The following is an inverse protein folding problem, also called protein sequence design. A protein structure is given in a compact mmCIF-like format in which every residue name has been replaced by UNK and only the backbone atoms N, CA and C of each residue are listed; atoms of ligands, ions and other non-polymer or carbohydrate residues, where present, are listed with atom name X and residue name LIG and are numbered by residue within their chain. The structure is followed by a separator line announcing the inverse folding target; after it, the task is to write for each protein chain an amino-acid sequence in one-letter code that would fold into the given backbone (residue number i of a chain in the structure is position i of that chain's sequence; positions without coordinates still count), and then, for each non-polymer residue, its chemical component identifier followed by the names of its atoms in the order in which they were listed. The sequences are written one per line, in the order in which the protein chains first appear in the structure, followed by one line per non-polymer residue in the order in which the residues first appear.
data_IF_458026106248
#
_entry.id   IF_458026106248
#
_cell.length_a   1.000
_cell.length_b   1.000
_cell.length_c   1.000
_cell.angle_alpha   90.00
_cell.angle_beta   90.00
_cell.angle_gamma   90.00
#
_symmetry.space_group_name_H-M   'P 1'
#
loop_
_entity.id
_entity.type
_entity.pdbx_description
1 polymer ?
#
# COMPACT_ATOMS: atom_id res chain seq x y z
N UNK A 1 31.63 -76.76 3.81
CA UNK A 1 32.27 -75.80 4.36
C UNK A 1 32.52 -74.53 4.35
N UNK A 2 33.10 -74.38 2.93
CA UNK A 2 33.82 -73.38 2.30
C UNK A 2 32.89 -72.17 1.74
N UNK A 3 31.04 -72.19 1.40
CA UNK A 3 30.74 -71.57 0.78
C UNK A 3 29.80 -70.54 1.98
N UNK A 4 29.94 -71.26 3.26
CA UNK A 4 29.13 -70.35 4.73
C UNK A 4 29.81 -69.37 4.94
N UNK A 5 31.67 -69.80 5.09
CA UNK A 5 32.90 -68.65 5.94
C UNK A 5 32.70 -67.18 4.65
N UNK A 6 32.34 -67.79 3.47
CA UNK A 6 32.20 -66.36 2.30
C UNK A 6 31.26 -65.35 2.80
N UNK A 7 29.70 -65.62 3.22
CA UNK A 7 29.19 -64.68 3.91
C UNK A 7 28.79 -64.29 5.20
N UNK A 8 29.53 -64.79 6.16
CA UNK A 8 30.47 -64.26 7.29
C UNK A 8 31.43 -63.16 7.19
N UNK A 9 31.98 -63.51 6.10
CA UNK A 9 32.92 -62.18 5.56
C UNK A 9 32.39 -61.10 4.89
N UNK A 10 31.37 -61.36 4.81
CA UNK A 10 30.71 -60.08 3.34
C UNK A 10 30.14 -59.22 4.56
N UNK A 11 30.23 -59.75 5.91
CA UNK A 11 28.89 -59.06 6.62
C UNK A 11 29.72 -58.26 7.57
N UNK A 12 31.24 -58.10 7.26
CA UNK A 12 31.77 -57.34 8.37
C UNK A 12 32.43 -56.03 8.24
N UNK A 13 32.16 -55.46 6.92
CA UNK A 13 32.73 -54.18 7.02
C UNK A 13 31.73 -52.85 5.89
N UNK A 14 30.94 -52.98 6.77
CA UNK A 14 30.69 -51.26 6.85
C UNK A 14 30.34 -50.40 7.81
N UNK A 15 31.88 -50.30 8.96
CA UNK A 15 31.70 -49.32 9.42
C UNK A 15 32.06 -48.29 8.64
N UNK A 16 30.54 -47.54 8.57
CA UNK A 16 30.78 -46.06 8.04
C UNK A 16 31.17 -45.26 9.40
N UNK A 17 32.32 -44.82 9.23
CA UNK A 17 33.14 -44.06 10.17
C UNK A 17 32.03 -42.87 9.81
N UNK A 18 30.79 -42.60 11.00
CA UNK A 18 30.71 -41.39 11.18
C UNK A 18 31.64 -40.47 11.72
N UNK A 19 32.07 -39.55 10.58
CA UNK A 19 32.85 -38.64 10.77
C UNK A 19 32.28 -37.48 11.62
N UNK A 20 32.78 -37.59 13.14
CA UNK A 20 32.63 -36.74 13.97
C UNK A 20 33.41 -35.36 13.79
N UNK A 21 32.85 -34.30 12.88
CA UNK A 21 32.87 -33.15 12.48
C UNK A 21 33.44 -32.40 13.84
N UNK A 22 34.36 -31.83 14.34
CA UNK A 22 34.92 -30.63 15.12
C UNK A 22 33.91 -29.79 14.74
N UNK A 23 33.29 -29.40 14.10
CA UNK A 23 32.51 -28.13 14.13
C UNK A 23 30.96 -28.87 14.28
N UNK A 24 30.05 -28.81 15.71
CA UNK A 24 29.59 -29.46 16.20
C UNK A 24 27.67 -28.52 15.31
N UNK A 25 27.99 -27.57 15.65
CA UNK A 25 26.54 -26.52 15.20
C UNK A 25 26.89 -25.63 14.18
N UNK A 26 26.68 -25.24 13.40
CA UNK A 26 26.13 -24.31 12.54
C UNK A 26 24.42 -23.35 12.58
N UNK A 27 24.63 -21.76 12.82
CA UNK A 27 23.17 -21.13 12.67
C UNK A 27 23.10 -19.95 12.34
N UNK A 28 22.79 -20.10 10.67
CA UNK A 28 22.66 -18.53 10.45
C UNK A 28 21.46 -18.22 10.94
N UNK A 29 21.40 -16.89 10.98
CA UNK A 29 20.85 -16.08 11.14
C UNK A 29 20.49 -14.67 10.03
N UNK A 30 19.56 -14.60 9.50
CA UNK A 30 19.52 -13.50 8.30
C UNK A 30 18.05 -13.65 7.98
N UNK A 31 17.14 -12.65 8.17
CA UNK A 31 16.06 -12.06 7.36
C UNK A 31 15.59 -12.84 6.39
N UNK A 32 14.39 -13.23 5.91
CA UNK A 32 13.48 -14.05 4.50
C UNK A 32 14.16 -13.09 3.41
N UNK A 33 13.83 -11.62 3.92
CA UNK A 33 13.73 -10.96 2.82
C UNK A 33 14.71 -9.49 3.22
N UNK A 34 16.18 -10.21 2.94
CA UNK A 34 17.31 -8.79 3.53
C UNK A 34 17.71 -7.68 2.35
N UNK A 35 18.04 -6.91 2.53
CA UNK A 35 18.60 -5.70 1.54
C UNK A 35 19.12 -6.28 0.62
N UNK A 36 18.90 -5.31 -0.79
CA UNK A 36 19.36 -6.10 -2.02
C UNK A 36 21.48 -6.26 -1.74
N UNK A 37 21.72 -4.88 -1.15
CA UNK A 37 23.01 -4.77 -1.15
C UNK A 37 23.40 -5.44 0.16
N UNK A 38 25.20 -6.21 0.21
CA UNK A 38 25.16 -7.04 1.28
C UNK A 38 25.83 -6.24 2.42
N UNK A 39 26.58 -4.91 1.74
CA UNK A 39 26.68 -3.83 2.43
C UNK A 39 26.02 -3.15 3.97
N UNK A 40 24.67 -3.52 3.82
CA UNK A 40 23.71 -3.14 4.76
C UNK A 40 22.92 -4.10 5.35
N UNK A 41 23.54 -5.59 5.74
CA UNK A 41 23.54 -5.99 6.31
C UNK A 41 24.64 -6.09 7.57
N UNK A 42 25.16 -4.94 7.79
CA UNK A 42 25.85 -5.20 8.89
C UNK A 42 24.97 -4.88 10.18
N UNK A 43 23.94 -4.22 10.23
CA UNK A 43 22.87 -3.59 11.37
C UNK A 43 21.00 -3.57 10.68
N UNK A 44 20.74 -3.23 11.61
CA UNK A 44 19.08 -2.72 11.43
C UNK A 44 18.25 -4.23 10.73
N UNK A 45 17.10 -3.96 10.19
CA UNK A 45 16.32 -4.91 9.72
C UNK A 45 16.67 -6.26 8.98
N UNK A 46 18.09 -5.77 8.37
CA UNK A 46 19.03 -6.62 7.47
C UNK A 46 20.01 -7.41 8.53
N UNK A 47 20.11 -7.17 9.53
CA UNK A 47 21.77 -7.62 10.05
C UNK A 47 21.41 -9.28 10.19
N UNK A 48 22.88 -9.85 9.82
CA UNK A 48 23.55 -10.94 9.39
C UNK A 48 23.99 -11.47 10.77
N UNK A 49 23.50 -12.57 11.06
CA UNK A 49 24.20 -13.08 12.58
C UNK A 49 24.61 -14.62 12.18
N UNK A 50 25.70 -15.37 12.69
CA UNK A 50 26.08 -17.01 11.89
C UNK A 50 27.02 -17.20 13.93
N UNK A 51 26.28 -18.16 14.35
CA UNK A 51 27.02 -18.42 15.54
C UNK A 51 27.17 -20.26 15.23
N UNK A 52 28.48 -20.80 15.70
CA UNK A 52 29.20 -21.63 15.79
C UNK A 52 29.81 -22.08 16.44
N UNK A 53 29.25 -24.18 16.98
CA UNK A 53 29.71 -24.32 18.16
C UNK A 53 30.89 -25.03 17.62
N UNK A 54 32.23 -25.64 17.97
CA UNK A 54 32.91 -26.78 18.06
C UNK A 54 33.09 -28.06 19.25
N UNK A 55 33.67 -28.69 18.96
CA UNK A 55 34.15 -29.68 20.09
C UNK A 55 35.21 -29.08 21.05
N UNK A 56 34.89 -30.10 21.99
CA UNK A 56 35.96 -29.76 23.28
C UNK A 56 36.91 -31.19 23.17
N UNK A 57 38.03 -30.71 23.56
CA UNK A 57 39.51 -31.28 23.98
C UNK A 57 39.71 -31.41 25.32
N UNK A 58 40.09 -32.39 26.63
CA UNK A 58 40.47 -31.99 27.83
C UNK A 58 39.67 -30.67 28.29
N UNK A 59 38.34 -30.41 28.34
CA UNK A 59 37.92 -29.31 28.90
C UNK A 59 38.71 -27.71 27.80
N UNK A 60 38.85 -27.77 26.95
CA UNK A 60 39.62 -27.05 25.76
C UNK A 60 38.63 -26.76 24.37
N UNK A 61 38.74 -25.92 24.05
CA UNK A 61 38.35 -25.87 22.12
C UNK A 61 39.39 -26.59 21.63
N UNK A 62 38.86 -27.67 20.63
CA UNK A 62 39.62 -28.42 19.69
C UNK A 62 40.61 -27.52 18.95
N UNK A 63 42.00 -28.27 18.74
CA UNK A 63 42.84 -27.03 17.98
C UNK A 63 42.48 -27.22 16.55
N UNK A 64 42.04 -28.31 15.93
CA UNK A 64 41.44 -27.63 14.77
C UNK A 64 40.57 -26.75 14.67
N UNK A 65 39.77 -26.85 15.68
CA UNK A 65 38.56 -25.35 15.69
C UNK A 65 38.94 -24.05 16.00
N UNK A 66 40.20 -23.90 16.88
CA UNK A 66 40.73 -22.69 16.65
C UNK A 66 41.36 -22.45 15.48
N UNK A 67 42.34 -23.24 14.92
CA UNK A 67 42.96 -23.12 13.74
C UNK A 67 41.86 -23.00 12.25
N UNK A 68 40.81 -23.41 12.48
CA UNK A 68 40.01 -23.26 11.24
C UNK A 68 40.05 -22.04 10.60
N UNK A 69 39.45 -22.02 9.68
CA UNK A 69 38.93 -20.97 8.26
C UNK A 69 37.65 -21.28 8.37
N UNK A 70 36.58 -19.96 8.42
CA UNK A 70 35.32 -19.85 8.13
C UNK A 70 34.88 -19.25 6.48
N UNK A 71 34.17 -20.21 5.42
CA UNK A 71 34.27 -19.57 4.22
C UNK A 71 32.75 -19.61 4.10
N UNK A 72 31.98 -18.01 4.19
CA UNK A 72 30.70 -17.71 4.13
C UNK A 72 30.32 -16.82 2.11
N UNK A 73 29.81 -17.77 1.66
CA UNK A 73 29.49 -17.15 0.28
C UNK A 73 27.92 -17.35 0.11
N UNK A 74 27.76 -16.19 -0.86
CA UNK A 74 25.84 -16.41 -1.37
C UNK A 74 26.02 -17.43 -2.67
N UNK A 75 25.19 -18.14 -2.86
CA UNK A 75 24.72 -18.99 -4.00
C UNK A 75 23.28 -18.74 -4.79
N UNK A 76 23.10 -19.07 -5.71
CA UNK A 76 21.98 -19.27 -6.56
C UNK A 76 22.11 -20.31 -7.37
N UNK A 77 20.99 -20.88 -7.32
CA UNK A 77 20.81 -22.46 -7.83
C UNK A 77 22.15 -23.26 -7.88
N UNK A 78 22.62 -23.28 -6.47
CA UNK A 78 23.97 -24.17 -5.98
C UNK A 78 24.95 -23.28 -6.38
N UNK A 79 25.53 -22.39 -7.39
CA UNK A 79 26.62 -21.66 -7.90
C UNK A 79 26.73 -20.46 -7.31
N UNK A 80 27.96 -20.37 -7.22
CA UNK A 80 28.63 -19.10 -5.61
C UNK A 80 28.35 -18.35 -6.67
N UNK A 81 27.80 -16.61 -6.42
CA UNK A 81 27.42 -15.78 -6.73
C UNK A 81 27.49 -14.77 -5.92
N UNK A 82 28.15 -14.95 -4.77
CA UNK A 82 28.68 -13.46 -4.62
C UNK A 82 29.74 -14.24 -3.15
N UNK A 83 31.25 -13.23 -2.96
CA UNK A 83 31.82 -13.64 -1.67
C UNK A 83 33.43 -13.83 -2.19
N UNK A 84 33.92 -13.08 -1.88
CA UNK A 84 35.60 -12.46 -2.42
C UNK A 84 36.24 -14.03 -2.05
N UNK A 85 36.08 -15.06 -0.57
CA UNK A 85 36.73 -16.24 -0.61
C UNK A 85 36.37 -17.36 -0.97
N UNK A 86 37.29 -18.41 -1.21
CA UNK A 86 37.38 -19.95 -1.48
C UNK A 86 37.75 -20.46 -0.08
N UNK A 87 37.50 -21.55 -0.67
CA UNK A 87 38.10 -23.02 0.56
C UNK A 87 39.27 -22.32 1.33
N UNK A 88 39.97 -22.27 0.84
CA UNK A 88 41.83 -22.17 0.35
C UNK A 88 42.08 -20.61 1.52
N UNK A 89 40.80 -19.94 0.72
CA UNK A 89 41.50 -18.39 1.22
C UNK A 89 40.90 -17.87 1.86
N UNK A 90 39.91 -18.50 3.05
CA UNK A 90 38.62 -17.92 3.84
C UNK A 90 39.72 -17.67 5.08
N UNK A 91 38.95 -16.65 5.52
CA UNK A 91 39.72 -15.95 6.67
C UNK A 91 39.72 -16.93 7.87
N UNK A 92 40.75 -16.61 8.93
CA UNK A 92 40.85 -17.35 10.11
C UNK A 92 38.76 -17.03 10.94
N UNK A 93 38.81 -18.19 11.68
CA UNK A 93 37.30 -18.47 12.55
C UNK A 93 37.64 -17.68 13.90
N UNK A 94 38.58 -17.41 14.22
CA UNK A 94 38.63 -17.02 15.55
C UNK A 94 38.10 -17.58 16.90
N UNK A 95 37.75 -18.91 16.74
CA UNK A 95 37.41 -19.48 17.98
C UNK A 95 38.41 -18.93 19.62
N UNK A 96 37.69 -18.94 19.91
CA UNK A 96 38.27 -18.86 21.70
C UNK A 96 36.96 -19.41 22.77
N UNK A 97 36.43 -19.32 22.34
CA UNK A 97 35.79 -20.00 23.39
C UNK A 97 34.51 -21.55 22.43
N UNK A 98 34.18 -22.51 23.50
CA UNK A 98 33.15 -23.44 22.30
C UNK A 98 32.30 -22.81 21.46
N UNK A 99 31.38 -21.58 22.03
CA UNK A 99 30.39 -20.97 21.08
C UNK A 99 31.02 -19.76 20.11
N UNK A 100 31.10 -19.75 18.87
CA UNK A 100 31.43 -18.50 18.31
C UNK A 100 30.41 -17.82 17.64
N UNK A 101 30.19 -16.12 17.74
CA UNK A 101 29.25 -15.74 17.30
C UNK A 101 29.56 -14.17 16.43
N UNK A 102 29.33 -13.99 14.62
CA UNK A 102 29.94 -13.07 14.56
C UNK A 102 28.36 -12.54 14.18
N UNK A 103 28.08 -11.31 14.14
CA UNK A 103 27.37 -10.49 14.31
C UNK A 103 27.16 -9.35 13.39
N UNK A 104 26.54 -8.58 12.41
CA UNK A 104 26.40 -7.33 12.20
C UNK A 104 27.71 -7.24 11.24
N UNK A 105 28.30 -6.24 10.84
CA UNK A 105 29.48 -5.81 10.37
C UNK A 105 30.59 -7.01 10.35
N UNK A 106 30.69 -7.54 11.37
CA UNK A 106 31.78 -8.88 12.06
C UNK A 106 31.20 -10.31 10.63
N UNK A 107 30.13 -10.33 10.55
CA UNK A 107 29.75 -11.75 9.72
C UNK A 107 29.73 -11.00 8.19
N UNK A 108 29.51 -9.65 7.84
CA UNK A 108 29.29 -9.08 6.93
C UNK A 108 30.76 -9.13 6.05
N UNK A 109 31.68 -9.05 7.07
CA UNK A 109 32.91 -8.82 6.49
C UNK A 109 33.44 -10.15 5.86
N UNK A 110 32.98 -11.50 6.54
CA UNK A 110 33.45 -13.17 6.12
C UNK A 110 32.97 -13.21 4.91
N UNK A 111 31.73 -12.46 3.85
CA UNK A 111 31.93 -12.36 2.72
C UNK A 111 33.35 -11.79 1.84
N UNK A 112 34.02 -10.90 2.44
CA UNK A 112 35.13 -10.33 2.01
C UNK A 112 34.53 -9.40 0.92
N UNK A 113 33.88 -8.78 0.59
CA UNK A 113 33.02 -8.40 -0.84
C UNK A 113 31.83 -7.79 -0.57
N UNK A 114 31.24 -6.30 -0.75
CA UNK A 114 30.10 -5.95 -0.72
C UNK A 114 29.17 -6.38 -2.09
N UNK A 115 28.01 -6.94 -2.32
CA UNK A 115 27.87 -7.61 -3.61
C UNK A 115 26.82 -6.52 -3.66
N UNK A 116 25.60 -6.41 -4.74
CA UNK A 116 24.20 -5.84 -5.07
C UNK A 116 23.86 -7.03 -5.35
N UNK A 117 22.53 -7.50 -5.00
CA UNK A 117 21.84 -8.87 -5.78
C UNK A 117 20.98 -8.69 -6.43
N UNK A 118 20.44 -8.97 -7.57
CA UNK A 118 19.35 -8.56 -8.45
C UNK A 118 18.54 -9.46 -7.90
N UNK A 119 17.02 -9.07 -8.09
CA UNK A 119 15.56 -9.98 -8.09
C UNK A 119 15.94 -11.35 -8.27
N UNK A 120 15.41 -12.02 -6.39
CA UNK A 120 15.31 -13.71 -6.84
C UNK A 120 15.86 -14.41 -5.54
N UNK A 121 15.73 -15.33 -5.38
CA UNK A 121 15.86 -16.68 -4.63
C UNK A 121 17.69 -16.93 -4.53
N UNK A 122 18.05 -17.24 -3.42
CA UNK A 122 19.40 -17.15 -2.64
C UNK A 122 19.60 -17.60 -1.52
N UNK A 123 20.88 -18.59 -1.59
CA UNK A 123 21.52 -18.96 -0.61
C UNK A 123 22.35 -18.75 0.21
N UNK A 124 22.51 -18.55 1.61
CA UNK A 124 23.83 -18.44 2.27
C UNK A 124 24.32 -19.07 2.78
N UNK A 125 25.67 -19.54 2.17
CA UNK A 125 26.33 -20.81 2.97
C UNK A 125 27.47 -20.62 3.43
N UNK A 126 27.34 -21.30 4.56
CA UNK A 126 28.70 -21.33 5.91
C UNK A 126 29.30 -22.55 5.88
N UNK A 127 30.93 -22.51 5.81
CA UNK A 127 31.03 -23.99 6.15
C UNK A 127 32.91 -23.56 6.57
N UNK A 128 33.05 -24.73 7.30
CA UNK A 128 34.00 -24.33 8.24
C UNK A 128 35.44 -25.71 7.56
N UNK A 129 36.69 -24.82 7.70
CA UNK A 129 38.05 -25.59 6.76
C UNK A 129 38.94 -25.58 7.85
N UNK A 130 40.06 -26.76 7.95
CA UNK A 130 41.30 -26.76 8.29
C UNK A 130 42.50 -27.11 7.33
N UNK A 131 43.85 -26.14 7.12
CA UNK A 131 44.74 -26.77 6.96
C UNK A 131 45.72 -27.50 7.37
N UNK A 132 45.74 -28.80 6.93
CA UNK A 132 46.95 -30.43 7.68
C UNK A 132 47.35 -30.56 6.44
N UNK A 133 48.53 -30.78 6.95
CA UNK A 133 49.64 -31.95 6.05
C UNK A 133 49.59 -31.31 4.66
N UNK A 134 49.63 -29.96 4.79
CA UNK A 134 49.15 -29.67 2.70
C UNK A 134 48.14 -29.35 2.49
N UNK A 135 47.13 -30.07 3.23
CA UNK A 135 45.68 -30.42 2.21
C UNK A 135 44.60 -29.73 3.01
N UNK A 136 44.07 -29.27 2.46
CA UNK A 136 42.65 -28.39 3.17
C UNK A 136 41.64 -29.39 3.17
N UNK A 137 40.88 -29.68 4.56
CA UNK A 137 39.87 -30.61 5.15
C UNK A 137 38.77 -29.80 5.59
N UNK A 138 37.56 -30.35 5.10
CA UNK A 138 36.33 -29.91 5.49
C UNK A 138 36.28 -29.80 7.01
N UNK A 139 36.04 -29.86 7.95
CA UNK A 139 35.68 -29.73 9.39
C UNK A 139 33.92 -29.22 9.65
N UNK A 140 33.28 -29.39 8.69
CA UNK A 140 31.82 -28.96 9.08
C UNK A 140 31.34 -29.51 7.62
N UNK A 141 29.82 -29.78 7.71
CA UNK A 141 29.08 -30.12 6.44
C UNK A 141 28.58 -28.46 6.28
N UNK A 142 28.39 -27.95 4.84
CA UNK A 142 27.71 -26.80 4.35
C UNK A 142 26.20 -26.84 5.30
N UNK A 143 26.43 -25.66 5.68
CA UNK A 143 24.74 -24.97 6.10
C UNK A 143 24.62 -24.00 5.32
N UNK A 144 23.37 -23.92 4.80
CA UNK A 144 22.50 -22.98 4.00
C UNK A 144 21.57 -22.36 4.84
N UNK A 145 21.21 -21.40 4.46
CA UNK A 145 19.83 -20.26 5.02
C UNK A 145 19.54 -19.82 3.47
N UNK A 146 18.30 -19.77 2.48
CA UNK A 146 17.38 -19.86 2.13
C UNK A 146 17.10 -18.59 2.06
N UNK A 147 17.17 -17.50 1.63
CA UNK A 147 16.05 -15.81 1.19
C UNK A 147 16.06 -15.26 0.23
N UNK A 148 15.36 -14.74 0.12
CA UNK A 148 14.70 -13.95 -0.93
C UNK A 148 15.13 -12.38 -1.39
N UNK A 149 15.56 -11.70 -2.49
CA UNK A 149 15.93 -10.26 -3.14
C UNK A 149 14.57 -10.03 -3.32
N UNK A 150 13.66 -9.07 -2.88
CA UNK A 150 12.23 -8.48 -3.50
C UNK A 150 12.82 -7.62 -4.37
N UNK A 151 12.33 -7.69 -6.11
CA UNK A 151 12.45 -6.77 -6.91
C UNK A 151 12.27 -5.38 -6.30
N UNK A 152 12.24 -4.05 -6.95
CA UNK A 152 11.64 -2.63 -6.37
C UNK A 152 10.91 -3.35 -7.55
N UNK A 153 10.10 -4.21 -7.68
CA UNK A 153 8.72 -4.41 -8.51
C UNK A 153 7.71 -4.20 -7.50
N UNK A 154 7.44 -3.36 -6.93
CA UNK A 154 5.76 -2.98 -6.33
C UNK A 154 4.99 -3.87 -7.04
N UNK A 155 4.56 -4.71 -5.70
CA UNK A 155 3.44 -5.37 -6.65
C UNK A 155 2.66 -5.15 -7.30
N UNK A 156 2.09 -5.50 -8.48
CA UNK A 156 1.20 -4.53 -9.30
C UNK A 156 -0.23 -4.01 -8.45
N UNK A 157 -0.18 -2.87 -7.17
CA UNK A 157 -1.18 -2.57 -6.90
C UNK A 157 -2.20 -1.84 -7.66
N UNK A 158 -3.38 -2.15 -7.22
CA UNK A 158 -4.89 -1.49 -8.05
C UNK A 158 -4.65 -0.59 -7.05
N UNK A 159 -5.25 0.62 -7.82
CA UNK A 159 -5.79 1.77 -7.21
C UNK A 159 -6.75 2.11 -6.41
N UNK A 160 -7.02 2.57 -5.72
CA UNK A 160 -8.42 2.75 -4.98
C UNK A 160 -8.99 2.79 -5.84
N UNK A 161 -10.88 2.47 -5.74
CA UNK A 161 -12.07 2.58 -6.08
C UNK A 161 -12.97 3.30 -5.54
N UNK A 162 -13.54 4.21 -6.15
CA UNK A 162 -14.33 5.31 -5.28
C UNK A 162 -15.32 4.63 -4.72
N UNK A 163 -16.46 4.48 -3.71
CA UNK A 163 -17.29 3.82 -3.00
C UNK A 163 -18.59 5.31 -2.69
N UNK A 164 -18.46 6.29 -1.74
CA UNK A 164 -19.70 7.01 -1.45
C UNK A 164 -18.38 8.30 -1.28
N UNK A 165 -19.14 9.51 -1.48
CA UNK A 165 -20.94 9.73 -2.36
C UNK A 165 -20.16 8.83 -3.90
N UNK A 166 -21.37 7.82 -4.79
CA UNK A 166 -21.67 7.43 -5.33
C UNK A 166 -21.25 8.86 -6.37
N UNK A 167 -21.10 8.01 -7.64
CA UNK A 167 -20.80 9.83 -8.86
C UNK A 167 -22.12 9.53 -9.28
N UNK A 168 -22.05 11.10 -9.37
CA UNK A 168 -22.99 11.60 -9.71
C UNK A 168 -24.02 12.28 -8.67
N UNK A 169 -24.04 11.50 -8.06
CA UNK A 169 -24.93 11.44 -6.81
C UNK A 169 -25.35 13.35 -6.32
N UNK A 170 -26.85 13.33 -6.47
CA UNK A 170 -27.35 14.56 -6.18
C UNK A 170 -28.06 14.47 -4.30
N UNK A 171 -27.28 15.64 -4.10
CA UNK A 171 -27.61 15.92 -2.55
C UNK A 171 -28.74 16.94 -2.37
N UNK A 172 -29.45 17.13 -1.24
CA UNK A 172 -30.51 17.92 -1.25
C UNK A 172 -29.13 19.60 -0.69
N UNK A 173 -29.80 20.36 -1.10
CA UNK A 173 -29.21 21.85 -0.90
C UNK A 173 -29.71 22.07 0.92
N UNK A 174 -30.51 21.53 1.36
CA UNK A 174 -30.77 21.59 2.91
C UNK A 174 -29.39 20.74 3.35
N UNK A 175 -29.15 19.66 2.61
CA UNK A 175 -27.70 18.61 3.60
C UNK A 175 -26.51 19.37 3.34
N UNK A 176 -25.95 20.60 2.30
CA UNK A 176 -25.06 21.26 2.41
C UNK A 176 -24.38 21.49 3.59
N UNK A 177 -24.76 22.02 4.71
CA UNK A 177 -23.63 22.16 6.13
C UNK A 177 -23.79 20.72 6.57
N UNK A 178 -24.22 19.63 5.90
CA UNK A 178 -23.73 18.14 7.29
C UNK A 178 -22.41 17.95 6.54
N UNK A 179 -21.59 17.04 7.67
CA UNK A 179 -20.66 16.16 7.05
C UNK A 179 -20.77 15.66 5.93
N UNK A 180 -20.33 15.46 5.03
CA UNK A 180 -19.84 14.50 3.44
C UNK A 180 -19.16 13.00 4.22
N UNK A 181 -19.36 12.15 4.28
CA UNK A 181 -18.17 10.83 4.60
C UNK A 181 -18.03 10.29 3.33
N UNK A 182 -16.62 10.79 2.59
CA UNK A 182 -16.00 10.19 1.91
C UNK A 182 -15.50 8.51 2.05
N UNK A 183 -15.64 7.66 0.88
CA UNK A 183 -15.48 6.24 1.40
C UNK A 183 -14.74 5.41 -0.10
N UNK A 184 -13.62 4.61 -0.01
CA UNK A 184 -13.32 4.32 -1.24
C UNK A 184 -12.87 2.36 -1.03
N UNK A 185 -12.26 1.71 -1.79
CA UNK A 185 -11.05 0.67 -1.76
C UNK A 185 -9.77 0.81 -1.19
N UNK A 186 -9.67 -0.01 -0.34
CA UNK A 186 -7.60 -0.13 -0.14
C UNK A 186 -6.96 -0.73 -1.38
N UNK A 187 -5.84 -0.36 -1.01
CA UNK A 187 -4.99 -0.52 -2.15
C UNK A 187 -5.00 -2.11 -2.26
N UNK A 188 -4.83 -2.99 -3.46
CA UNK A 188 -4.83 -4.17 -3.56
C UNK A 188 -3.54 -4.79 -4.33
N UNK A 189 -3.30 -6.28 -4.09
CA UNK A 189 -3.19 -6.47 -2.49
C UNK A 189 -2.25 -5.80 -1.43
N UNK A 190 -2.87 -5.77 -0.86
CA UNK A 190 -3.22 -4.93 1.00
C UNK A 190 -1.07 -5.00 1.03
N UNK A 191 -0.84 -3.43 1.02
CA UNK A 191 0.66 -3.45 1.42
C UNK A 191 0.58 -3.51 3.27
N UNK A 192 2.04 -4.32 3.14
CA UNK A 192 2.66 -4.64 4.13
C UNK A 192 3.00 -3.58 5.04
N UNK A 193 3.06 -2.27 4.24
CA UNK A 193 3.70 -1.00 5.00
C UNK A 193 2.41 -0.06 4.73
N UNK A 194 2.60 0.70 5.82
CA UNK A 194 1.74 2.07 6.20
C UNK A 194 1.18 2.73 5.02
N UNK A 195 -0.07 2.77 4.28
CA UNK A 195 -0.68 3.63 2.74
C UNK A 195 -1.16 4.77 3.51
N UNK A 196 -0.94 6.07 3.13
CA UNK A 196 -1.21 7.43 3.25
C UNK A 196 -2.20 7.59 2.33
N UNK A 197 -3.57 7.46 1.87
CA UNK A 197 -4.60 7.84 1.46
C UNK A 197 -5.07 9.40 1.93
N UNK A 198 -4.46 10.29 0.49
CA UNK A 198 -4.96 11.56 -0.19
C UNK A 198 -6.41 11.53 -0.42
N UNK A 199 -7.24 12.06 0.13
CA UNK A 199 -8.11 12.52 -0.88
C UNK A 199 -8.21 13.92 -1.33
N UNK A 200 -9.16 14.36 -2.14
CA UNK A 200 -9.15 15.89 -2.50
C UNK A 200 -10.41 15.98 -2.94
N UNK A 201 -11.02 17.02 -3.04
CA UNK A 201 -12.32 17.50 -3.44
C UNK A 201 -11.84 18.95 -4.03
N UNK A 202 -12.21 19.12 -5.29
CA UNK A 202 -12.70 20.68 -6.12
C UNK A 202 -14.11 20.89 -6.63
N UNK A 203 -14.37 22.45 -6.47
CA UNK A 203 -15.26 22.77 -7.03
C UNK A 203 -15.19 22.87 -8.64
N UNK A 204 -16.18 22.52 -9.18
CA UNK A 204 -16.66 23.32 -10.40
C UNK A 204 -17.02 24.71 -11.08
N UNK A 205 -16.25 25.04 -12.22
CA UNK A 205 -17.05 26.58 -12.51
C UNK A 205 -17.46 26.47 -13.78
N UNK A 206 -18.49 27.05 -14.04
CA UNK A 206 -19.38 27.43 -15.23
C UNK A 206 -18.17 26.93 -16.73
N UNK A 207 -18.56 25.73 -17.48
CA UNK A 207 -18.04 25.42 -18.68
C UNK A 207 -16.80 24.73 -18.56
N UNK A 208 -16.33 24.51 -17.06
CA UNK A 208 -15.78 23.17 -16.66
C UNK A 208 -16.24 21.62 -16.45
N UNK A 209 -15.44 20.91 -16.94
CA UNK A 209 -15.86 19.16 -16.59
C UNK A 209 -14.85 19.13 -15.83
N UNK A 210 -14.66 17.85 -14.71
CA UNK A 210 -13.95 17.35 -14.17
C UNK A 210 -12.22 17.13 -13.87
N UNK A 211 -12.31 16.97 -15.23
CA UNK A 211 -10.43 16.91 -15.62
C UNK A 211 -10.26 18.36 -15.58
N UNK A 212 -10.65 19.29 -16.19
CA UNK A 212 -10.42 20.74 -16.45
C UNK A 212 -10.11 20.88 -14.75
N UNK A 213 -11.43 21.21 -14.24
CA UNK A 213 -11.44 22.03 -12.85
C UNK A 213 -10.24 21.06 -11.88
N UNK A 214 -9.37 19.93 -11.53
CA UNK A 214 -8.59 19.34 -11.74
C UNK A 214 -7.25 20.08 -11.59
N UNK A 215 -6.73 20.27 -12.91
CA UNK A 215 -5.61 21.27 -13.48
C UNK A 215 -5.56 22.15 -13.08
N UNK A 216 -6.79 23.03 -12.97
CA UNK A 216 -6.84 24.91 -13.14
C UNK A 216 -7.18 25.31 -11.66
N UNK A 217 -8.17 24.20 -10.86
CA UNK A 217 -8.82 24.97 -9.89
C UNK A 217 -7.64 24.26 -8.63
N UNK A 218 -7.63 25.02 -7.46
CA UNK A 218 -6.84 24.75 -6.36
C UNK A 218 -7.94 23.39 -5.43
N UNK A 219 -7.50 22.32 -5.07
CA UNK A 219 -8.81 21.86 -4.30
C UNK A 219 -9.38 22.66 -2.59
N UNK A 220 -10.65 22.63 -2.78
CA UNK A 220 -11.30 22.85 -1.54
C UNK A 220 -10.86 22.27 -0.53
N UNK A 221 -10.65 21.31 -0.61
CA UNK A 221 -10.68 20.17 0.56
C UNK A 221 -9.08 19.22 0.18
N UNK A 222 -7.84 19.21 0.58
CA UNK A 222 -7.07 18.31 1.02
C UNK A 222 -6.81 17.59 2.14
N UNK A 223 -7.22 15.84 2.27
CA UNK A 223 -7.14 15.57 3.64
C UNK A 223 -6.22 14.14 3.53
N UNK A 224 -5.39 13.96 4.09
CA UNK A 224 -4.78 12.84 4.25
C UNK A 224 -5.25 11.72 5.82
N UNK A 225 -5.34 10.89 5.22
CA UNK A 225 -5.85 9.33 6.21
C UNK A 225 -4.75 8.59 6.45
N UNK A 226 -3.83 7.14 6.92
CA UNK A 226 -3.36 6.97 7.14
C UNK A 226 -4.08 5.27 7.62
N UNK A 227 -3.65 4.44 6.47
CA UNK A 227 -4.58 2.86 6.55
C UNK A 227 -5.90 3.04 6.57
N UNK A 228 -6.75 4.05 6.74
CA UNK A 228 -8.27 4.11 6.79
C UNK A 228 -8.74 4.62 5.53
N UNK A 229 -9.73 3.59 4.97
CA UNK A 229 -10.79 4.13 3.76
C UNK A 229 -11.93 4.94 3.76
N UNK A 230 -11.77 5.50 4.92
CA UNK A 230 -12.77 6.92 4.76
C UNK A 230 -12.20 7.94 5.44
N UNK A 231 -13.17 9.01 4.96
CA UNK A 231 -12.87 10.25 5.66
C UNK A 231 -13.87 11.46 5.50
N UNK A 232 -14.53 11.67 6.69
CA UNK A 232 -15.28 12.94 6.53
C UNK A 232 -14.65 14.26 6.76
N UNK A 233 -15.64 15.68 5.73
CA UNK A 233 -15.80 16.58 5.52
C UNK A 233 -16.82 17.40 5.76
N UNK A 234 -16.65 18.38 7.25
CA UNK A 234 -16.93 19.09 7.26
C UNK A 234 -17.12 20.18 6.66
N UNK A 235 -18.05 20.66 6.05
CA UNK A 235 -18.35 22.53 5.62
C UNK A 235 -17.80 22.10 4.19
N UNK A 236 -17.53 21.45 3.43
CA UNK A 236 -17.06 21.28 2.08
C UNK A 236 -17.28 22.05 0.90
N UNK A 237 -17.80 23.00 1.48
CA UNK A 237 -18.28 24.34 0.40
C UNK A 237 -17.88 25.41 0.92
N UNK A 238 -17.16 26.00 -0.15
CA UNK A 238 -15.95 27.57 0.60
C UNK A 238 -16.88 28.92 -0.22
N UNK A 239 -18.20 28.41 -0.95
CA UNK A 239 -18.49 29.76 -1.75
C UNK A 239 -19.72 29.94 -1.91
N UNK A 240 -20.44 30.74 -2.56
CA UNK A 240 -22.31 30.53 -3.07
C UNK A 240 -22.22 29.91 -3.59
N UNK A 241 -22.91 29.11 -4.26
CA UNK A 241 -23.57 28.12 -5.39
C UNK A 241 -24.11 29.09 -6.78
N UNK A 242 -24.05 29.54 -6.67
CA UNK A 242 -23.97 31.21 -7.73
C UNK A 242 -22.63 30.66 -8.55
N UNK A 243 -23.10 31.28 -9.79
CA UNK A 243 -22.33 31.47 -10.79
C UNK A 243 -21.34 32.49 -10.47
N UNK A 244 -19.88 32.61 -10.97
CA UNK A 244 -19.07 31.48 -11.42
C UNK A 244 -19.09 30.40 -11.02
N UNK A 245 -19.05 30.33 -9.77
CA UNK A 245 -18.88 28.82 -8.83
C UNK A 245 -20.48 27.75 -8.88
N UNK A 246 -19.96 26.63 -9.21
CA UNK A 246 -21.39 25.45 -9.44
C UNK A 246 -21.08 25.25 -8.02
N UNK A 247 -22.90 24.13 -7.63
CA UNK A 247 -22.84 23.33 -6.79
C UNK A 247 -22.27 21.91 -6.96
N UNK A 248 -21.54 21.63 -8.15
CA UNK A 248 -20.77 20.96 -8.41
C UNK A 248 -19.49 20.47 -8.05
N UNK A 249 -19.54 19.27 -8.15
CA UNK A 249 -17.75 18.96 -7.30
C UNK A 249 -17.25 17.72 -7.74
N UNK A 250 -16.34 17.74 -8.02
CA UNK A 250 -15.51 16.66 -8.81
C UNK A 250 -14.30 16.22 -7.17
N UNK A 251 -14.19 14.38 -6.85
CA UNK A 251 -13.01 14.09 -5.92
C UNK A 251 -12.73 12.80 -6.78
N UNK A 252 -11.80 12.70 -5.72
CA UNK A 252 -10.59 11.44 -5.86
C UNK A 252 -9.71 11.26 -4.68
N UNK A 253 -9.22 10.01 -4.61
CA UNK A 253 -7.95 9.55 -3.60
C UNK A 253 -6.80 9.18 -4.58
N UNK A 254 -5.71 9.35 -3.63
CA UNK A 254 -4.47 9.17 -4.34
C UNK A 254 -3.98 8.23 -3.16
N UNK A 255 -3.37 7.06 -3.39
CA UNK A 255 -2.88 6.35 -2.32
C UNK A 255 -1.20 6.71 -2.57
N UNK A 256 -0.51 6.56 -1.31
CA UNK A 256 0.84 7.29 -1.11
C UNK A 256 1.82 6.04 0.03
N UNK A 257 3.08 5.37 -0.26
CA UNK A 257 3.47 5.25 0.68
C UNK A 257 4.25 5.82 1.70
N UNK A 258 5.23 5.32 2.61
CA UNK A 258 5.43 6.18 3.58
C UNK A 258 6.56 7.00 3.19
N UNK A 259 6.82 6.88 1.88
CA UNK A 259 8.00 8.10 1.65
C UNK A 259 7.41 9.44 0.75
N UNK A 260 6.14 9.28 0.86
CA UNK A 260 4.83 10.48 0.00
C UNK A 260 5.00 9.48 -1.75
N UNK A 261 5.48 8.66 -2.07
CA UNK A 261 5.65 8.11 -3.31
C UNK A 261 4.10 7.50 -3.90
N UNK A 262 3.43 7.66 -4.96
CA UNK A 262 2.29 6.80 -5.45
C UNK A 262 2.29 5.64 -5.34
N UNK A 263 1.40 4.63 -4.75
CA UNK A 263 1.51 3.72 -5.05
C UNK A 263 0.40 2.84 -6.24
N UNK A 264 0.50 1.98 -7.24
CA UNK A 264 -0.64 1.21 -7.99
C UNK A 264 -0.84 1.83 -9.06
N UNK A 265 -1.57 1.42 -9.76
CA UNK A 265 -1.73 1.74 -11.45
C UNK A 265 -2.24 3.09 -10.81
N UNK A 266 -2.69 3.94 -11.93
CA UNK A 266 -2.61 5.39 -12.29
C UNK A 266 -1.95 6.49 -11.27
N UNK A 267 -0.93 6.12 -11.24
CA UNK A 267 -0.08 6.82 -9.97
C UNK A 267 -0.70 6.42 -8.87
N UNK A 268 -1.49 5.38 -8.45
CA UNK A 268 -2.03 5.24 -7.07
C UNK A 268 -3.54 6.05 -7.07
N UNK A 269 -3.85 6.82 -8.13
CA UNK A 269 -5.27 8.04 -8.15
C UNK A 269 -6.37 7.14 -8.91
N UNK A 270 -7.40 7.27 -7.79
CA UNK A 270 -8.57 6.51 -8.24
C UNK A 270 -9.31 7.27 -9.51
N UNK A 271 -10.20 6.98 -9.83
CA UNK A 271 -11.17 7.76 -11.15
C UNK A 271 -11.38 8.21 -10.46
N UNK A 272 -12.29 9.49 -11.23
CA UNK A 272 -12.96 10.85 -10.64
C UNK A 272 -13.94 10.61 -10.38
N UNK A 273 -14.71 10.59 -9.25
CA UNK A 273 -16.47 10.68 -9.28
C UNK A 273 -16.97 12.28 -8.95
N UNK A 274 -17.96 12.45 -8.98
CA UNK A 274 -18.87 13.72 -9.31
C UNK A 274 -19.93 13.77 -8.42
N UNK A 275 -20.24 14.75 -7.45
CA UNK A 275 -21.32 15.17 -6.81
C UNK A 275 -22.38 16.28 -7.07
N UNK A 276 -23.12 16.84 -6.73
CA UNK A 276 -23.69 17.67 -6.57
C UNK A 276 -24.99 18.31 -5.44
N UNK A 277 -24.82 19.47 -5.18
CA UNK A 277 -26.26 19.89 -4.52
C UNK A 277 -27.52 20.40 -5.06
N UNK A 278 -28.67 20.18 -5.37
CA UNK A 278 -30.06 20.24 -6.09
C UNK A 278 -30.75 20.78 -5.72
N UNK A 279 -31.28 22.42 -5.65
CA UNK A 279 -32.26 23.09 -5.27
C UNK A 279 -33.66 22.36 -5.83
N UNK A 280 -33.70 21.00 -5.95
CA UNK A 280 -34.92 19.98 -6.73
C UNK A 280 -36.20 20.43 -6.08
N UNK A 281 -36.21 21.10 -4.84
CA UNK A 281 -37.47 21.00 -3.93
C UNK A 281 -38.05 22.43 -4.37
N UNK A 282 -38.01 23.82 -5.28
CA UNK A 282 -38.80 24.22 -5.27
C UNK A 282 -40.12 23.64 -6.55
N UNK A 283 -40.73 22.92 -5.71
CA UNK A 283 -42.09 22.85 -6.18
C UNK A 283 -42.80 24.76 -7.20
N UNK A 284 -43.46 24.98 -8.36
CA UNK A 284 -43.71 26.19 -8.79
C UNK A 284 -44.84 26.28 -7.53
N UNK A 285 -44.73 27.81 -6.98
CA UNK A 285 -45.37 28.58 -6.51
C UNK A 285 -46.80 28.30 -7.01
N UNK A 286 -47.72 27.87 -5.91
CA UNK A 286 -48.98 27.42 -6.76
C UNK A 286 -49.54 28.61 -6.51
N UNK A 287 -50.15 29.37 -7.64
CA UNK A 287 -51.12 30.49 -7.55
C UNK A 287 -52.44 30.23 -7.73
N UNK A 288 -53.72 29.94 -6.76
CA UNK A 288 -54.72 30.28 -6.64
C UNK A 288 -55.62 31.44 -6.78
N UNK A 289 -56.19 31.76 -7.97
CA UNK A 289 -57.26 32.74 -7.91
C UNK A 289 -58.30 33.02 -6.92
N UNK A 290 -58.37 33.41 -5.96
CA UNK A 290 -59.68 33.75 -4.73
C UNK A 290 -60.65 34.18 -5.32
N UNK A 291 -60.46 35.55 -5.92
CA UNK A 291 -61.46 36.55 -5.77
C UNK A 291 -61.36 37.04 -7.51
N UNK A 292 -62.51 37.22 -8.68
CA UNK A 292 -63.36 36.38 -8.90
C UNK A 292 -63.25 35.31 -9.07
N UNK A 293 -64.16 33.99 -8.34
CA UNK A 293 -64.21 32.82 -8.60
C UNK A 293 -64.43 32.82 -9.79
N UNK A 294 -63.82 31.54 -10.89
CA UNK A 294 -63.70 31.38 -12.16
C UNK A 294 -65.59 31.06 -12.77
N UNK A 295 -65.96 32.32 -13.48
CA UNK A 295 -67.27 31.76 -13.51
C UNK A 295 -68.38 32.82 -12.83
N UNK A 296 -67.48 33.57 -12.37
CA UNK A 296 -68.30 34.66 -11.78
C UNK A 296 -69.16 35.90 -12.24
N UNK A 297 -70.35 36.50 -12.47
CA UNK A 297 -71.01 37.56 -12.93
C UNK A 297 -70.85 38.54 -12.16
N UNK A 298 -69.83 40.12 -12.19
CA UNK A 298 -69.55 41.08 -11.19
C UNK A 298 -70.65 41.74 -11.64
N UNK A 299 -71.27 43.39 -11.18
CA UNK A 299 -72.25 43.64 -11.37
C UNK A 299 -71.35 45.32 -11.99
N UNK A 300 -71.81 45.57 -13.75
CA UNK A 300 -70.81 46.75 -14.18
C UNK A 300 -70.92 47.96 -13.66
N UNK A 301 -71.19 48.20 -12.26
CA UNK A 301 -71.02 49.27 -11.48
C UNK A 301 -69.86 48.88 -10.21
N UNK A 302 -69.30 47.42 -10.68
CA UNK A 302 -68.11 47.18 -9.57
C UNK A 302 -67.24 46.79 -9.94
N UNK A 303 -66.09 47.96 -9.27
CA UNK A 303 -64.94 47.25 -9.44
C UNK A 303 -64.45 45.59 -9.13
N UNK A 304 -63.66 44.70 -10.38
CA UNK A 304 -63.18 43.21 -9.93
C UNK A 304 -61.75 43.67 -8.89
N UNK A 305 -61.90 43.41 -7.72
CA UNK A 305 -60.85 43.15 -6.87
C UNK A 305 -59.71 41.34 -6.95
N UNK A 306 -59.20 41.92 -7.41
CA UNK A 306 -58.12 40.18 -7.75
C UNK A 306 -57.86 39.66 -6.32
N UNK A 307 -57.71 38.39 -5.69
CA UNK A 307 -57.52 38.21 -4.88
C UNK A 307 -56.94 36.87 -5.21
N UNK A 308 -55.57 36.64 -4.76
CA UNK A 308 -54.34 35.02 -4.75
C UNK A 308 -54.17 34.29 -3.94
N UNK A 309 -54.17 33.36 -3.78
CA UNK A 309 -53.37 32.29 -2.77
C UNK A 309 -52.21 32.04 -3.37
N UNK A 310 -51.02 32.09 -2.95
CA UNK A 310 -49.98 32.05 -3.54
C UNK A 310 -49.21 30.84 -2.10
N UNK A 311 -49.37 29.52 -2.55
CA UNK A 311 -48.71 28.43 -1.57
C UNK A 311 -47.09 28.38 -2.03
N UNK A 312 -45.99 28.62 -0.96
CA UNK A 312 -44.87 28.59 -1.68
C UNK A 312 -44.17 27.36 -0.14
N UNK A 313 -42.92 26.90 -0.91
CA UNK A 313 -42.71 26.00 0.08
C UNK A 313 -40.94 26.17 -0.30
N UNK A 314 -39.71 26.45 0.24
CA UNK A 314 -39.52 27.32 0.84
C UNK A 314 -38.65 28.24 0.48
N UNK A 315 -38.92 29.84 0.94
CA UNK A 315 -38.22 30.71 1.86
C UNK A 315 -36.97 31.62 0.95
N UNK A 316 -37.01 32.65 0.34
CA UNK A 316 -36.95 33.93 0.51
C UNK A 316 -36.60 35.24 -0.78
N UNK A 317 -37.43 34.40 -1.62
CA UNK A 317 -38.03 35.76 -2.86
C UNK A 317 -39.80 35.86 -3.05
N UNK A 318 -40.90 37.01 -2.66
CA UNK A 318 -41.86 36.97 -3.01
C UNK A 318 -41.98 36.76 -4.67
N UNK A 319 -42.69 35.72 -5.10
CA UNK A 319 -42.39 35.95 -6.06
C UNK A 319 -43.40 37.17 -6.77
N UNK A 320 -42.58 37.58 -7.83
CA UNK A 320 -43.59 38.29 -8.78
C UNK A 320 -44.61 37.74 -9.66
N UNK A 321 -45.74 38.84 -9.43
CA UNK A 321 -46.94 37.70 -9.78
C UNK A 321 -47.47 39.10 -10.90
N UNK A 322 -47.52 39.05 -12.14
CA UNK A 322 -48.34 39.75 -13.16
C UNK A 322 -50.15 39.16 -13.51
N UNK A 323 -50.88 39.98 -13.68
CA UNK A 323 -52.08 39.88 -14.11
C UNK A 323 -52.51 40.42 -15.05
N UNK A 324 -52.72 38.98 -16.20
CA UNK A 324 -53.36 39.90 -17.39
C UNK A 324 -54.77 39.48 -17.59
N UNK A 325 -55.38 40.70 -17.75
CA UNK A 325 -57.16 40.31 -18.38
C UNK A 325 -57.19 40.58 -19.83
N UNK A 326 -57.87 39.87 -20.41
CA UNK A 326 -58.31 39.45 -21.70
C UNK A 326 -59.69 39.49 -21.72
N UNK A 327 -60.30 40.21 -22.48
CA UNK A 327 -61.85 41.06 -22.76
C UNK A 327 -62.04 40.08 -24.27
N UNK A 328 -62.92 38.49 -23.69
CA UNK A 328 -62.91 37.76 -24.74
C UNK A 328 -64.58 38.58 -25.94
N UNK A 329 -64.48 38.93 -26.92
CA UNK A 329 -65.19 39.43 -27.88
C UNK A 329 -65.82 38.43 -28.73
N UNK A 330 -67.04 38.21 -28.78
CA UNK A 330 -68.02 37.06 -29.91
C UNK A 330 -67.96 35.91 -29.05
N UNK A 331 -67.49 34.84 -29.81
CA UNK A 331 -67.43 33.30 -30.16
C UNK A 331 -65.78 33.06 -29.77
N UNK A 332 -65.13 33.90 -29.01
CA UNK A 332 -63.68 33.23 -28.45
C UNK A 332 -63.90 32.44 -27.38
N UNK A 333 -62.98 31.56 -27.67
CA UNK A 333 -62.88 30.49 -26.45
C UNK A 333 -61.70 31.02 -25.37
N UNK A 334 -62.08 31.12 -24.22
CA UNK A 334 -60.87 31.54 -23.00
C UNK A 334 -59.50 30.84 -22.76
#
# INVERSE_FOLDING_TARGET
MKKALIYLLLLITFQAKAQTNPITSINISLPSNPDANTANWGTGVSQLTITASGGAVNGRVNGFVVESKILVIIKKNGTKICGAYTSGTAPSSNFNTLTKVWSGSNAVSLLGQSCILPPGDYELSVQFFNYSNGKLNPLSDEKTKAFTIRGSEQPTYQAPQLIAPANETRIKESDLLKPITFRWTPVIPRPQEVVTYRLRVWQLMEGQNGTQARTVNQPITTKDVDNLTQATISNPITGPCKPPYLCDFVWNVQALNREGKPIGTNSGTSENFTFSFSSTDKKPPMITLVSPTNGSILAVSEMPTFRWKITVNPVNDPPTVSLKIVEIIGDQSP
#
